data_IF_386487118082
#
_entry.id   IF_386487118082
#
_cell.length_a   1.000
_cell.length_b   1.000
_cell.length_c   1.000
_cell.angle_alpha   90.00
_cell.angle_beta   90.00
_cell.angle_gamma   90.00
#
_symmetry.space_group_name_H-M   'P 1'
#
loop_
_entity.id
_entity.type
_entity.pdbx_description
1 polymer ?
#
# COMPACT_ATOMS: atom_id res chain seq x y z
N UNK A 1 -8.52 27.24 -6.58
CA UNK A 1 -7.51 25.92 -7.72
C UNK A 1 -5.71 26.33 -6.90
N UNK A 2 -5.19 27.37 -6.84
CA UNK A 2 -4.41 27.59 -6.12
C UNK A 2 -3.58 27.06 -4.72
N UNK A 3 -4.92 26.95 -3.79
CA UNK A 3 -4.50 25.44 -2.70
C UNK A 3 -4.44 24.53 -3.22
N UNK A 4 -4.99 24.12 -4.37
CA UNK A 4 -4.44 22.32 -4.46
C UNK A 4 -3.51 22.34 -5.57
N UNK A 5 -2.78 23.15 -6.21
CA UNK A 5 -1.83 23.44 -7.08
C UNK A 5 -0.35 23.72 -6.27
N UNK A 6 -0.96 24.29 -4.55
CA UNK A 6 0.31 24.43 -3.77
C UNK A 6 0.69 23.01 -3.02
N UNK A 7 -0.82 22.60 -2.84
CA UNK A 7 -0.37 20.70 -2.30
C UNK A 7 0.29 20.30 -3.01
N UNK A 8 -0.48 20.17 -4.58
CA UNK A 8 0.17 19.12 -5.92
C UNK A 8 1.61 19.60 -5.82
N UNK A 9 2.49 20.76 -5.70
CA UNK A 9 3.65 20.74 -5.75
C UNK A 9 4.52 20.90 -4.59
N UNK A 10 3.98 20.71 -3.31
CA UNK A 10 4.68 20.48 -2.64
C UNK A 10 4.80 18.88 -2.61
N UNK A 11 3.54 17.51 -2.89
CA UNK A 11 3.71 16.34 -3.11
C UNK A 11 5.19 16.06 -4.10
N UNK A 12 4.71 16.32 -5.44
CA UNK A 12 5.47 16.60 -6.73
C UNK A 12 7.05 16.69 -6.32
N UNK A 13 7.75 17.84 -5.42
CA UNK A 13 9.07 17.93 -4.47
C UNK A 13 9.54 16.73 -3.93
N UNK A 14 8.94 15.89 -3.31
CA UNK A 14 8.94 14.69 -2.47
C UNK A 14 9.45 13.82 -3.60
N UNK A 15 9.07 13.73 -4.69
CA UNK A 15 10.18 12.64 -6.01
C UNK A 15 11.02 13.25 -6.39
N UNK A 16 11.13 14.59 -6.63
CA UNK A 16 12.59 15.05 -7.01
C UNK A 16 13.85 14.74 -6.19
N UNK A 17 14.91 14.50 -7.09
CA UNK A 17 16.26 14.44 -6.20
C UNK A 17 17.06 15.34 -6.53
N UNK A 18 18.02 15.76 -5.55
CA UNK A 18 18.89 16.24 -5.68
C UNK A 18 19.81 17.16 -6.96
N UNK A 19 19.48 15.57 -7.57
CA UNK A 19 20.30 15.39 -8.65
C UNK A 19 19.55 15.80 -9.75
N UNK A 20 18.24 15.18 -9.73
CA UNK A 20 17.48 16.09 -10.48
C UNK A 20 17.21 17.79 -11.14
N UNK A 21 16.90 17.89 -9.47
CA UNK A 21 17.42 19.54 -9.71
C UNK A 21 18.78 20.30 -10.19
N UNK A 22 19.86 19.39 -9.73
CA UNK A 22 21.37 19.43 -10.67
C UNK A 22 21.34 19.71 -11.90
N UNK A 23 20.88 18.45 -12.44
CA UNK A 23 20.52 18.36 -13.66
C UNK A 23 19.76 19.49 -14.82
N UNK A 24 19.00 20.36 -14.06
CA UNK A 24 18.19 21.22 -14.43
C UNK A 24 16.93 20.38 -15.51
N UNK A 25 16.06 20.70 -14.19
CA UNK A 25 14.59 20.37 -14.33
C UNK A 25 13.73 21.26 -15.71
N UNK A 26 13.48 20.75 -16.87
CA UNK A 26 12.63 21.03 -18.12
C UNK A 26 12.05 22.61 -17.94
N UNK A 27 12.71 23.30 -18.47
CA UNK A 27 12.10 25.06 -18.74
C UNK A 27 10.41 24.98 -18.46
N UNK A 28 9.87 25.29 -18.46
CA UNK A 28 8.72 25.99 -18.29
C UNK A 28 7.84 26.60 -19.74
N UNK A 29 7.78 25.12 -20.82
CA UNK A 29 7.17 25.77 -22.25
C UNK A 29 5.68 26.50 -21.44
N UNK A 30 5.57 27.55 -21.84
CA UNK A 30 4.45 28.43 -20.98
C UNK A 30 3.05 28.50 -22.26
N UNK A 31 3.36 27.54 -23.14
CA UNK A 31 2.29 27.30 -23.64
C UNK A 31 1.57 26.13 -24.25
N UNK A 32 0.57 25.66 -23.39
CA UNK A 32 -0.46 24.65 -23.25
C UNK A 32 -0.46 23.27 -22.73
N UNK A 33 -0.17 23.17 -21.66
CA UNK A 33 -1.03 22.00 -20.80
C UNK A 33 -1.80 23.06 -19.61
N UNK A 34 -2.97 22.96 -20.09
CA UNK A 34 -4.15 23.68 -18.90
C UNK A 34 -3.82 23.18 -17.76
N UNK A 35 -3.15 23.69 -16.62
CA UNK A 35 -2.79 23.42 -15.22
C UNK A 35 -4.13 22.35 -14.52
N UNK A 36 -4.91 22.65 -14.89
CA UNK A 36 -6.09 21.68 -14.71
C UNK A 36 -6.40 20.65 -15.06
N UNK A 37 -5.83 20.46 -16.47
CA UNK A 37 -5.68 19.16 -16.47
C UNK A 37 -4.48 18.59 -16.04
N UNK A 38 -3.02 19.07 -15.77
CA UNK A 38 -1.90 18.69 -14.94
C UNK A 38 -2.05 17.90 -13.64
N UNK A 39 -3.13 18.72 -12.49
CA UNK A 39 -3.89 18.53 -11.93
C UNK A 39 -4.75 17.40 -11.36
N UNK A 40 -5.32 16.93 -12.83
CA UNK A 40 -6.41 16.10 -12.98
C UNK A 40 -5.51 14.65 -12.80
N UNK A 41 -4.39 14.76 -13.87
CA UNK A 41 -3.69 13.61 -14.48
C UNK A 41 -2.92 13.05 -12.97
N UNK A 42 -2.48 14.14 -12.27
CA UNK A 42 -1.73 13.90 -10.73
C UNK A 42 -3.23 13.34 -9.59
N UNK A 43 -3.93 13.87 -9.86
CA UNK A 43 -5.31 13.58 -9.32
C UNK A 43 -5.03 11.92 -9.62
N UNK A 44 -5.35 11.64 -10.90
CA UNK A 44 -5.27 9.77 -11.37
C UNK A 44 -4.29 9.21 -10.57
N UNK A 45 -2.89 9.42 -10.50
CA UNK A 45 -1.85 9.08 -10.42
C UNK A 45 -1.81 8.42 -8.97
N UNK A 46 -2.02 9.72 -8.03
CA UNK A 46 -2.50 9.73 -6.37
C UNK A 46 -3.50 8.88 -6.30
N UNK A 47 -4.54 8.39 -6.92
CA UNK A 47 -6.00 7.64 -6.42
C UNK A 47 -5.31 6.18 -7.34
N UNK A 48 -4.46 5.97 -7.76
CA UNK A 48 -4.13 4.62 -8.32
C UNK A 48 -3.27 4.11 -7.09
N UNK A 49 -2.42 5.27 -6.96
CA UNK A 49 -0.98 4.88 -5.82
C UNK A 49 -1.77 4.34 -4.53
N UNK A 50 -2.88 5.46 -4.19
CA UNK A 50 -3.76 5.11 -2.52
C UNK A 50 -4.62 3.82 -3.30
N UNK A 51 -4.91 3.49 -3.95
CA UNK A 51 -6.13 1.68 -4.39
C UNK A 51 -4.64 0.84 -4.44
N UNK A 52 -3.46 1.10 -4.83
CA UNK A 52 -2.83 -0.03 -4.69
C UNK A 52 -2.30 -0.33 -3.15
N UNK A 53 -2.20 0.60 -2.52
CA UNK A 53 -1.85 0.88 -1.62
C UNK A 53 -3.05 -0.37 -0.31
N UNK A 54 -4.07 0.14 -0.62
CA UNK A 54 -5.29 -0.04 0.20
C UNK A 54 -5.77 -2.05 -0.19
N UNK A 55 -5.20 -2.00 -1.79
CA UNK A 55 -5.09 -3.99 -1.89
C UNK A 55 -4.23 -4.15 -1.44
N UNK A 56 -3.35 -4.10 -1.22
CA UNK A 56 -2.05 -4.72 -0.36
C UNK A 56 -2.28 -4.79 0.91
N UNK A 57 -2.57 -3.75 1.64
CA UNK A 57 -3.12 -4.04 3.16
C UNK A 57 -4.87 -5.54 3.19
N UNK A 58 -5.23 -5.16 2.46
CA UNK A 58 -6.16 -6.11 2.00
C UNK A 58 -5.60 -7.41 1.59
N UNK A 59 -4.97 -7.77 0.86
CA UNK A 59 -4.21 -9.09 0.82
C UNK A 59 -2.86 -9.39 1.73
N UNK A 60 -2.44 -8.44 2.43
CA UNK A 60 -1.61 -8.33 4.40
C UNK A 60 -2.24 -9.15 4.62
N UNK A 61 -4.04 -9.06 5.36
CA UNK A 61 -4.27 -9.43 6.43
C UNK A 61 -5.18 -10.56 5.84
N UNK A 62 -5.37 -10.56 4.25
CA UNK A 62 -6.25 -12.31 4.06
C UNK A 62 -5.44 -13.08 4.18
N UNK A 63 -3.46 -13.43 3.58
CA UNK A 63 -2.36 -13.37 3.74
C UNK A 63 -2.15 -14.20 5.31
N UNK A 64 -2.16 -13.00 6.05
CA UNK A 64 -2.40 -13.45 7.99
C UNK A 64 -3.10 -14.45 8.41
N UNK A 65 -4.70 -14.35 7.65
CA UNK A 65 -5.90 -14.94 8.15
C UNK A 65 -5.73 -16.26 7.27
N UNK A 66 -4.85 -16.37 6.41
CA UNK A 66 -4.64 -17.87 5.51
C UNK A 66 -3.28 -18.54 6.41
N UNK A 67 -2.74 -17.67 6.80
CA UNK A 67 -0.90 -18.19 7.05
C UNK A 67 -1.37 -19.63 8.23
N UNK A 68 -2.30 -20.03 9.21
CA UNK A 68 -2.34 -21.29 9.84
C UNK A 68 -2.98 -22.32 9.29
N UNK A 69 -3.51 -21.78 7.80
CA UNK A 69 -4.15 -23.13 6.99
C UNK A 69 -3.54 -23.30 5.88
N UNK A 70 -2.20 -22.29 5.52
CA UNK A 70 -1.59 -23.02 4.62
C UNK A 70 -2.16 -23.02 3.36
N UNK A 71 -1.37 -23.44 2.07
CA UNK A 71 -2.02 -23.71 1.14
C UNK A 71 -3.22 -25.11 1.03
N UNK A 72 -4.12 -24.83 1.43
CA UNK A 72 -5.27 -25.73 1.80
C UNK A 72 -5.82 -26.42 0.40
N UNK A 73 -5.66 -27.29 -0.40
CA UNK A 73 -6.27 -27.89 -1.41
C UNK A 73 -7.49 -27.45 -1.62
N UNK A 74 -7.82 -26.30 -2.54
CA UNK A 74 -9.18 -26.17 -2.84
C UNK A 74 -9.58 -27.30 -3.77
N UNK A 75 -9.08 -28.44 -4.43
CA UNK A 75 -9.76 -29.10 -4.92
C UNK A 75 -10.61 -30.36 -4.08
N UNK A 76 -9.75 -30.13 -2.45
CA UNK A 76 -9.99 -31.09 -1.77
C UNK A 76 -11.57 -30.39 -0.85
N UNK A 77 -11.34 -29.35 -1.20
CA UNK A 77 -13.05 -28.65 -0.46
C UNK A 77 -13.84 -28.68 -2.04
N UNK A 78 -14.09 -28.90 -2.78
CA UNK A 78 -15.01 -28.64 -3.47
C UNK A 78 -15.33 -30.38 -3.78
N UNK A 79 -14.22 -31.16 -3.68
CA UNK A 79 -14.75 -32.88 -4.09
C UNK A 79 -15.56 -32.76 -2.40
N UNK A 80 -15.04 -32.99 -1.06
CA UNK A 80 -15.95 -32.64 0.20
C UNK A 80 -17.57 -32.05 -0.17
N UNK A 81 -17.37 -30.92 -0.82
CA UNK A 81 -18.81 -30.20 -0.87
C UNK A 81 -20.10 -31.37 -2.24
N UNK A 82 -19.26 -31.85 -3.26
CA UNK A 82 -20.11 -32.61 -4.07
C UNK A 82 -20.31 -33.68 -3.15
N UNK A 83 -19.85 -34.52 -2.09
CA UNK A 83 -20.08 -35.58 -1.33
C UNK A 83 -21.40 -35.10 -0.25
N UNK A 84 -21.76 -33.80 -0.49
CA UNK A 84 -22.95 -33.36 0.71
C UNK A 84 -22.13 -33.07 1.66
N UNK A 85 -20.56 -32.66 1.95
CA UNK A 85 -20.14 -32.29 3.17
C UNK A 85 -19.75 -31.01 2.89
N UNK A 86 -19.30 -30.56 4.40
CA UNK A 86 -19.08 -28.99 4.60
C UNK A 86 -18.36 -28.56 5.57
N UNK A 87 -16.79 -28.13 5.25
CA UNK A 87 -15.63 -27.74 5.80
C UNK A 87 -16.44 -26.10 7.07
N UNK A 88 -16.09 -26.65 8.18
CA UNK A 88 -16.13 -24.68 9.12
C UNK A 88 -14.80 -24.92 9.55
N UNK A 89 -14.24 -23.37 9.51
CA UNK A 89 -12.98 -23.30 10.22
C UNK A 89 -12.95 -22.82 11.26
N UNK A 90 -12.09 -23.11 12.07
CA UNK A 90 -12.68 -22.86 13.69
C UNK A 90 -10.76 -22.31 14.28
N UNK A 91 -11.49 -20.70 15.47
CA UNK A 91 -9.72 -20.81 16.38
C UNK A 91 -11.06 -21.01 17.52
N UNK A 92 -9.07 -21.73 18.87
CA UNK A 92 -9.77 -21.41 20.03
C UNK A 92 -8.06 -21.49 20.72
N UNK A 93 -8.28 -21.55 21.84
CA UNK A 93 -7.28 -21.08 22.74
C UNK A 93 -6.49 -22.95 23.03
N UNK A 94 -5.34 -23.00 23.38
CA UNK A 94 -5.07 -24.84 22.95
C UNK A 94 -5.36 -25.33 24.14
N UNK A 95 -6.01 -24.77 25.46
CA UNK A 95 -6.53 -25.05 26.67
C UNK A 95 -7.75 -25.54 26.12
N UNK A 96 -8.76 -24.99 25.52
CA UNK A 96 -9.83 -24.88 25.36
C UNK A 96 -10.14 -26.41 24.31
N UNK A 97 -9.10 -26.18 23.10
CA UNK A 97 -9.10 -27.68 22.46
C UNK A 97 -8.68 -28.69 22.50
N UNK A 98 -7.50 -28.42 23.88
CA UNK A 98 -7.13 -29.82 24.55
C UNK A 98 -8.46 -30.34 25.31
N UNK A 99 -8.78 -29.41 25.91
CA UNK A 99 -10.50 -29.86 26.75
C UNK A 99 -11.47 -30.67 26.58
N UNK A 100 -11.53 -29.85 25.19
CA UNK A 100 -12.91 -30.72 24.17
C UNK A 100 -12.56 -31.58 23.16
N UNK A 101 -11.37 -31.43 23.06
CA UNK A 101 -11.05 -31.96 21.68
C UNK A 101 -11.86 -33.47 21.16
N UNK A 102 -11.96 -34.37 22.30
CA UNK A 102 -12.61 -35.77 22.15
C UNK A 102 -13.95 -35.42 21.89
N UNK A 103 -15.00 -34.61 22.15
CA UNK A 103 -15.84 -34.82 21.99
C UNK A 103 -16.10 -33.81 20.38
N UNK A 104 -15.22 -33.08 19.81
CA UNK A 104 -15.30 -32.48 19.08
C UNK A 104 -14.95 -33.54 17.21
N UNK A 105 -14.19 -34.19 18.06
CA UNK A 105 -13.29 -35.20 16.75
C UNK A 105 -14.80 -35.93 16.37
N UNK A 106 -15.20 -36.72 17.86
CA UNK A 106 -16.60 -37.50 17.65
C UNK A 106 -17.45 -36.95 17.05
N UNK A 107 -17.81 -36.02 17.81
CA UNK A 107 -19.28 -35.11 17.21
C UNK A 107 -19.35 -34.69 15.37
N UNK A 108 -18.19 -33.82 15.06
CA UNK A 108 -18.11 -32.90 13.94
C UNK A 108 -16.50 -33.35 13.13
N UNK A 109 -16.49 -34.62 13.35
CA UNK A 109 -14.74 -34.87 13.03
C UNK A 109 -13.61 -34.23 12.49
N UNK A 110 -13.60 -33.41 14.05
CA UNK A 110 -12.94 -32.08 14.19
C UNK A 110 -11.23 -32.80 14.08
N UNK A 111 -10.07 -31.79 13.35
CA UNK A 111 -8.86 -32.17 12.50
C UNK A 111 -8.31 -30.87 12.81
N UNK A 112 -6.98 -30.58 13.84
CA UNK A 112 -6.21 -29.81 14.27
C UNK A 112 -5.54 -29.48 13.09
N UNK A 113 -5.50 -28.14 12.37
CA UNK A 113 -4.80 -28.08 11.02
C UNK A 113 -3.24 -27.31 11.40
N UNK A 114 -3.19 -26.48 12.66
CA UNK A 114 -2.03 -26.18 12.59
C UNK A 114 -1.87 -25.23 14.60
N UNK A 115 -0.96 -25.02 14.98
CA UNK A 115 -1.12 -24.34 16.52
C UNK A 115 0.04 -23.06 16.21
N UNK A 116 -0.54 -21.90 16.04
CA UNK A 116 0.45 -20.46 16.29
C UNK A 116 -0.32 -19.28 17.10
N UNK A 117 1.24 -19.47 17.90
CA UNK A 117 0.60 -18.09 18.86
C UNK A 117 -0.56 -18.36 20.38
N UNK A 118 -0.45 -19.69 20.59
CA UNK A 118 -1.24 -20.04 22.16
C UNK A 118 -2.43 -20.35 21.17
N UNK A 119 -2.97 -20.37 19.63
CA UNK A 119 -4.07 -20.98 19.11
C UNK A 119 -4.01 -21.83 18.36
N UNK A 120 -5.28 -22.71 18.30
CA UNK A 120 -5.61 -23.57 17.72
C UNK A 120 -6.46 -24.04 16.59
N UNK A 121 -5.65 -23.89 15.47
CA UNK A 121 -6.77 -23.81 14.37
C UNK A 121 -6.66 -24.92 13.82
N UNK A 122 -8.32 -25.35 13.65
CA UNK A 122 -8.92 -26.70 13.38
C UNK A 122 -10.54 -26.21 12.08
N UNK A 123 -10.61 -27.70 11.41
CA UNK A 123 -11.32 -27.76 10.84
C UNK A 123 -12.44 -28.49 11.65
N UNK A 124 -13.35 -28.54 11.14
CA UNK A 124 -14.74 -29.38 11.19
C UNK A 124 -15.22 -29.51 9.94
N UNK A 125 -15.69 -31.62 9.89
CA UNK A 125 -16.40 -31.30 8.53
C UNK A 125 -17.65 -32.48 8.92
N UNK A 126 -18.88 -31.61 8.94
CA UNK A 126 -19.94 -31.45 8.70
C UNK A 126 -20.95 -31.98 7.17
N UNK A 127 -22.55 -32.23 7.49
CA UNK A 127 -23.31 -32.78 6.21
C UNK A 127 -23.56 -31.07 6.23
N UNK A 128 -23.40 -31.22 4.63
CA UNK A 128 -24.00 -29.88 4.02
C UNK A 128 -25.55 -29.39 4.56
N UNK A 129 -25.31 -28.16 4.81
CA UNK A 129 -26.49 -27.13 5.96
C UNK A 129 -26.59 -27.90 7.41
N UNK A 130 -25.88 -28.24 7.70
CA UNK A 130 -25.48 -28.34 9.02
C UNK A 130 -24.44 -27.30 9.70
N UNK A 131 -24.57 -26.43 10.38
CA UNK A 131 -23.59 -26.09 11.02
C UNK A 131 -22.65 -26.30 12.56
N UNK A 132 -21.93 -26.44 12.78
CA UNK A 132 -21.81 -26.94 13.84
C UNK A 132 -21.63 -26.13 14.98
N UNK A 133 -22.49 -25.88 16.05
CA UNK A 133 -22.61 -25.13 17.08
C UNK A 133 -21.33 -25.28 18.05
N UNK A 134 -20.29 -24.67 18.45
CA UNK A 134 -18.65 -24.94 19.03
C UNK A 134 -18.76 -23.34 19.99
N UNK A 135 -19.18 -23.78 20.80
CA UNK A 135 -19.46 -22.21 22.07
C UNK A 135 -18.06 -21.53 21.95
N UNK A 136 -17.39 -22.79 22.57
CA UNK A 136 -15.70 -22.31 23.00
C UNK A 136 -14.80 -22.09 22.14
N UNK A 137 -15.28 -22.08 20.95
CA UNK A 137 -14.60 -21.32 19.59
C UNK A 137 -14.90 -20.57 18.77
N UNK A 138 -14.31 -20.02 18.17
CA UNK A 138 -14.76 -18.59 17.40
C UNK A 138 -14.49 -19.44 15.69
N UNK A 139 -16.02 -18.80 14.65
CA UNK A 139 -15.36 -19.50 13.36
C UNK A 139 -14.82 -18.63 12.50
N UNK A 140 -14.21 -18.85 11.64
CA UNK A 140 -13.29 -18.48 10.91
C UNK A 140 -13.63 -18.16 9.07
N UNK A 141 -13.77 -17.02 9.06
CA UNK A 141 -14.09 -16.79 7.67
C UNK A 141 -12.57 -16.68 6.56
N UNK A 142 -12.51 -17.90 5.89
CA UNK A 142 -11.72 -18.55 5.44
C UNK A 142 -11.22 -17.62 3.90
N UNK A 143 -10.60 -16.93 3.62
CA UNK A 143 -10.43 -16.26 2.02
C UNK A 143 -10.52 -17.73 0.98
N UNK A 144 -11.49 -17.26 0.02
CA UNK A 144 -11.38 -18.71 -0.86
C UNK A 144 -10.49 -19.12 -1.68
N UNK A 145 -9.57 -18.29 -1.44
CA UNK A 145 -7.76 -18.49 -2.55
C UNK A 145 -6.70 -18.73 -1.66
N UNK A 146 -5.96 -19.61 -2.27
CA UNK A 146 -4.99 -20.33 -1.64
C UNK A 146 -3.44 -19.20 -0.68
N UNK A 147 -2.56 -19.24 -0.18
CA UNK A 147 -1.79 -18.57 0.54
C UNK A 147 -1.36 -18.23 -1.04
N UNK A 148 -0.59 -19.08 -1.77
CA UNK A 148 0.66 -18.72 -2.91
C UNK A 148 -0.43 -17.83 -3.85
N UNK A 149 -1.70 -17.83 -4.33
CA UNK A 149 -2.41 -17.72 -5.10
C UNK A 149 -2.32 -15.89 -4.58
N UNK A 150 -2.49 -15.37 -3.20
CA UNK A 150 -2.56 -14.28 -2.56
C UNK A 150 -1.23 -13.79 -2.23
N UNK A 151 0.00 -14.55 -2.25
CA UNK A 151 1.39 -13.88 -2.37
C UNK A 151 1.44 -13.14 -3.60
N UNK A 152 1.03 -14.28 -5.13
CA UNK A 152 1.53 -13.87 -6.13
C UNK A 152 0.90 -12.40 -6.52
N UNK A 153 -1.01 -12.34 -5.74
CA UNK A 153 -1.48 -10.85 -6.26
C UNK A 153 -0.94 -10.17 -5.52
N UNK A 154 -0.36 -10.12 -3.84
CA UNK A 154 0.39 -9.07 -3.90
C UNK A 154 1.39 -8.46 -4.02
N UNK A 155 2.72 -9.26 -4.77
CA UNK A 155 3.53 -9.02 -5.14
C UNK A 155 3.57 -8.87 -6.45
N UNK A 156 2.74 -8.70 -7.20
CA UNK A 156 1.88 -7.92 -8.67
C UNK A 156 1.35 -6.69 -8.22
N UNK A 157 0.79 -6.44 -6.84
CA UNK A 157 0.28 -5.20 -6.25
C UNK A 157 1.41 -4.56 -6.06
N UNK A 158 2.47 -4.94 -5.69
CA UNK A 158 3.16 -4.08 -5.00
C UNK A 158 4.47 -3.51 -6.21
N UNK A 159 4.59 -4.58 -7.36
CA UNK A 159 5.20 -4.02 -8.45
C UNK A 159 4.37 -2.93 -9.10
N UNK A 160 2.98 -3.34 -9.37
CA UNK A 160 2.08 -2.00 -9.43
C UNK A 160 2.06 -0.49 -9.43
N UNK A 161 2.63 -1.06 -7.66
CA UNK A 161 2.74 0.62 -6.96
C UNK A 161 3.97 0.97 -7.36
N UNK A 162 5.09 0.10 -6.97
CA UNK A 162 6.46 0.76 -7.98
C UNK A 162 6.05 1.31 -9.36
N UNK A 163 5.39 0.40 -10.09
CA UNK A 163 5.55 1.43 -11.49
C UNK A 163 5.06 2.58 -11.57
N UNK A 164 3.44 2.84 -10.85
CA UNK A 164 2.98 4.22 -10.15
C UNK A 164 3.81 5.21 -9.29
N UNK A 165 4.86 5.02 -8.83
CA UNK A 165 5.64 5.35 -8.33
C UNK A 165 6.40 6.50 -9.03
N UNK A 166 6.89 5.14 -9.69
CA UNK A 166 8.10 5.85 -11.01
C UNK A 166 7.35 6.61 -11.85
N UNK A 167 6.09 6.73 -12.62
CA UNK A 167 5.36 7.40 -13.01
C UNK A 167 5.28 9.02 -12.43
N UNK A 168 4.92 8.89 -10.85
CA UNK A 168 4.76 9.68 -10.63
C UNK A 168 5.94 10.78 -9.99
N UNK A 169 7.08 10.26 -10.48
CA UNK A 169 8.78 10.59 -10.46
C UNK A 169 9.11 11.78 -11.88
N UNK A 170 8.45 10.68 -12.92
CA UNK A 170 8.51 10.72 -14.22
C UNK A 170 7.53 12.35 -14.36
N UNK A 171 6.04 12.30 -14.06
CA UNK A 171 5.74 13.37 -14.00
C UNK A 171 5.71 14.46 -13.34
N UNK A 172 6.45 15.01 -12.04
CA UNK A 172 6.71 15.55 -11.34
C UNK A 172 8.19 16.22 -11.76
N UNK A 173 9.32 15.59 -12.42
CA UNK A 173 10.47 16.26 -13.25
C UNK A 173 9.78 17.06 -14.29
N UNK A 174 9.19 16.22 -15.01
CA UNK A 174 8.42 16.99 -16.30
C UNK A 174 7.55 18.37 -16.02
N UNK A 175 6.58 18.10 -15.04
CA UNK A 175 5.73 19.28 -14.89
C UNK A 175 6.38 20.29 -13.94
N UNK A 176 7.10 20.02 -12.77
CA UNK A 176 6.94 21.03 -11.56
C UNK A 176 7.58 22.00 -12.01
N UNK A 177 8.15 22.77 -12.39
CA UNK A 177 8.64 24.01 -13.57
C UNK A 177 6.73 24.61 -14.29
N UNK A 178 6.25 24.11 -14.28
CA UNK A 178 5.03 24.50 -15.07
C UNK A 178 3.64 24.80 -14.37
N UNK A 179 3.88 24.19 -13.03
CA UNK A 179 2.91 24.50 -12.09
C UNK A 179 4.03 25.45 -10.94
N UNK A 180 5.12 25.12 -11.16
CA UNK A 180 5.59 26.33 -10.40
C UNK A 180 5.33 27.97 -11.11
N UNK A 181 5.54 28.23 -12.21
CA UNK A 181 4.82 29.20 -13.04
C UNK A 181 3.86 29.35 -12.50
N UNK A 182 2.71 28.70 -12.91
CA UNK A 182 1.51 28.65 -12.84
C UNK A 182 0.88 29.22 -11.57
N UNK A 183 1.71 28.85 -10.13
CA UNK A 183 1.29 29.72 -9.09
C UNK A 183 2.77 30.87 -8.71
N UNK A 184 2.64 31.21 -10.09
CA UNK A 184 3.62 32.66 -9.79
C UNK A 184 5.12 32.65 -9.36
N UNK A 185 5.69 31.27 -8.53
CA UNK A 185 6.65 30.99 -8.08
C UNK A 185 7.93 30.73 -8.54
N UNK A 186 7.82 31.27 -10.15
CA UNK A 186 9.11 31.16 -11.33
C UNK A 186 10.46 32.46 -10.55
N UNK A 187 9.62 33.32 -10.05
CA UNK A 187 10.69 34.30 -10.10
C UNK A 187 11.68 33.94 -8.73
N UNK A 188 11.29 32.94 -8.03
CA UNK A 188 12.09 32.97 -6.77
C UNK A 188 13.15 32.17 -6.89
N UNK A 189 13.68 31.34 -8.09
CA UNK A 189 15.63 30.91 -8.33
C UNK A 189 16.13 32.01 -7.79
N UNK A 190 15.78 33.18 -7.11
CA UNK A 190 16.82 33.92 -6.28
C UNK A 190 16.97 33.26 -5.10
N UNK A 191 17.29 32.01 -5.15
CA UNK A 191 17.48 31.41 -4.00
C UNK A 191 17.78 31.73 -2.52
N UNK A 192 16.73 31.04 -1.39
CA UNK A 192 17.11 31.36 -0.20
C UNK A 192 18.02 30.51 0.47
N UNK A 193 19.43 31.21 -0.20
CA UNK A 193 20.65 30.96 0.24
C UNK A 193 20.70 32.09 0.79
N UNK A 194 20.61 32.26 2.73
CA UNK A 194 20.62 33.30 3.38
C UNK A 194 22.45 33.41 3.31
N UNK A 195 22.96 32.86 3.20
CA UNK A 195 24.37 32.44 2.64
C UNK A 195 24.78 32.90 1.88
N UNK A 196 24.48 33.43 0.59
CA UNK A 196 24.37 33.83 -0.67
C UNK A 196 24.47 35.47 -0.71
N UNK A 197 22.83 35.91 0.18
CA UNK A 197 23.28 37.02 0.45
C UNK A 197 23.83 37.64 1.55
N UNK A 198 24.58 36.73 2.36
CA UNK A 198 25.98 37.67 3.44
C UNK A 198 26.55 37.27 2.68
N UNK A 199 27.29 36.71 1.73
CA UNK A 199 28.56 36.43 1.36
C UNK A 199 28.13 37.80 -0.11
N UNK A 200 27.68 38.20 -0.51
CA UNK A 200 27.64 39.20 -1.42
C UNK A 200 27.43 40.58 -0.92
N UNK A 201 27.06 40.57 0.75
CA UNK A 201 27.08 41.78 1.21
C UNK A 201 28.24 41.98 1.65
N UNK A 202 28.96 41.09 2.06
CA UNK A 202 30.53 40.71 2.92
C UNK A 202 31.44 41.51 1.65
N UNK A 203 31.19 40.66 0.36
CA UNK A 203 31.94 40.87 -0.62
C UNK A 203 31.68 42.38 -1.25
N UNK A 204 30.46 43.12 -0.96
CA UNK A 204 30.42 44.53 -1.42
C UNK A 204 30.81 45.39 -0.36
N UNK A 205 30.95 44.96 1.20
CA UNK A 205 31.69 45.69 2.63
C UNK A 205 33.42 45.77 1.95
N UNK A 206 33.73 44.69 1.61
CA UNK A 206 35.04 44.23 1.29
C UNK A 206 35.46 45.23 0.12
N UNK A 207 35.03 45.21 -0.98
CA UNK A 207 34.95 46.51 -1.97
C UNK A 207 35.34 47.50 -2.00
N UNK A 208 34.14 48.22 -0.44
CA UNK A 208 33.94 49.60 0.27
C UNK A 208 35.37 49.68 0.80
N UNK A 209 35.34 48.92 1.43
CA UNK A 209 37.14 48.97 2.14
C UNK A 209 38.23 48.81 1.40
N UNK A 210 38.13 48.68 0.37
CA UNK A 210 39.69 48.55 0.02
C UNK A 210 39.77 49.81 -1.26
N UNK A 211 39.20 50.64 -1.52
CA UNK A 211 38.61 52.16 -2.24
C UNK A 211 38.99 53.19 -1.27
N UNK A 212 39.09 53.05 0.25
CA UNK A 212 39.94 54.18 0.90
C UNK A 212 41.28 54.00 0.82
#
# INVERSE_FOLDING_TARGET
MTPLLQTMLREMRVHLTVDDVRAGLPVADCSSADVSLLYADWVMLRNTERRQLQRIAELDADIARMGPWGDYPMASVDQLSQQGKSLGFWRCTQTQFEGHWPQWREKYSAELVSQQDGFCYFVTNVAHGSQPVIPEAQPVDVPPSPVSTLIMLQTRAKDSLRQVRLEMGDFSLQHYREVEAALGLSDTLHVTNRHYRFWKKVCQIITKFKSK
#
